data_IF_071749874787
#
_entry.id   IF_071749874787
#
_cell.length_a   1.000
_cell.length_b   1.000
_cell.length_c   1.000
_cell.angle_alpha   90.00
_cell.angle_beta   90.00
_cell.angle_gamma   90.00
#
_symmetry.space_group_name_H-M   'P 1'
#
loop_
_entity.id
_entity.type
_entity.pdbx_description
1 polymer ?
#
# COMPACT_ATOMS: atom_id res chain seq x y z
N UNK A 1 -17.23 51.66 23.97
CA UNK A 1 -16.68 51.42 24.98
C UNK A 1 -16.88 49.87 24.31
N UNK A 2 -15.02 49.35 24.21
CA UNK A 2 -14.30 48.56 23.02
C UNK A 2 -14.58 47.30 23.72
N UNK A 3 -14.89 46.07 23.12
CA UNK A 3 -15.17 44.46 23.57
C UNK A 3 -14.40 43.72 22.11
N UNK A 4 -13.66 42.52 22.72
CA UNK A 4 -12.63 42.22 21.60
C UNK A 4 -13.34 40.72 21.42
N UNK A 5 -13.01 39.91 20.31
CA UNK A 5 -12.81 38.93 19.79
C UNK A 5 -14.02 38.53 18.91
N UNK A 6 -14.11 37.05 18.52
CA UNK A 6 -13.30 36.21 17.99
C UNK A 6 -13.17 36.68 16.24
N UNK A 7 -11.87 36.30 15.69
CA UNK A 7 -11.54 35.49 14.23
C UNK A 7 -11.34 34.03 14.58
N UNK A 8 -12.39 33.66 13.90
CA UNK A 8 -12.32 32.06 13.67
C UNK A 8 -12.67 31.94 12.19
N UNK A 9 -11.54 32.29 11.27
CA UNK A 9 -10.60 30.41 11.29
C UNK A 9 -11.41 29.08 11.36
N UNK A 10 -11.98 28.82 9.75
CA UNK A 10 -11.28 28.26 9.38
C UNK A 10 -11.44 27.87 8.03
N UNK A 11 -11.08 28.11 7.17
CA UNK A 11 -11.00 27.69 5.73
C UNK A 11 -10.58 26.74 5.27
N UNK A 12 -10.83 26.33 4.09
CA UNK A 12 -10.44 24.68 3.72
C UNK A 12 -11.80 24.05 3.19
N UNK A 13 -12.79 23.41 2.01
CA UNK A 13 -12.29 23.29 0.87
C UNK A 13 -11.72 21.87 0.98
N UNK A 14 -11.94 20.87 0.34
CA UNK A 14 -12.63 20.50 -0.78
C UNK A 14 -12.97 19.07 -0.68
N UNK A 15 -14.55 19.42 -0.93
CA UNK A 15 -15.00 17.97 -1.07
C UNK A 15 -14.74 17.37 -3.19
N UNK A 16 -13.99 16.73 -2.81
CA UNK A 16 -13.53 15.87 -4.09
C UNK A 16 -13.82 15.19 -3.74
N UNK A 17 -15.62 14.64 -4.63
CA UNK A 17 -16.09 13.95 -5.33
C UNK A 17 -15.49 13.63 -6.82
N UNK A 18 -14.60 12.12 -6.87
CA UNK A 18 -13.71 11.45 -7.91
C UNK A 18 -14.70 10.51 -8.00
N UNK A 19 -15.53 11.22 -9.44
CA UNK A 19 -15.98 9.89 -10.07
C UNK A 19 -15.31 10.16 -11.36
N UNK A 20 -15.16 8.76 -11.49
CA UNK A 20 -14.05 8.32 -12.43
C UNK A 20 -14.24 7.13 -12.88
N UNK A 21 -15.12 6.77 -13.85
CA UNK A 21 -15.21 5.23 -14.76
C UNK A 21 -14.90 5.77 -16.12
N UNK A 22 -13.29 5.46 -16.48
CA UNK A 22 -13.25 5.09 -17.32
C UNK A 22 -13.01 3.61 -17.75
N UNK A 23 -13.81 2.77 -18.24
CA UNK A 23 -14.03 1.73 -18.60
C UNK A 23 -12.74 1.69 -20.32
N UNK A 24 -11.58 1.57 -20.19
CA UNK A 24 -10.87 1.14 -21.22
C UNK A 24 -10.56 -0.33 -21.44
N UNK A 25 -11.28 -1.36 -22.15
CA UNK A 25 -11.24 -2.86 -22.23
C UNK A 25 -9.89 -2.81 -23.24
N UNK A 26 -8.54 -2.95 -23.42
CA UNK A 26 -8.00 -3.41 -24.56
C UNK A 26 -7.10 -4.44 -24.37
N UNK A 27 -7.65 -5.63 -24.65
CA UNK A 27 -6.89 -6.99 -25.06
C UNK A 27 -5.63 -6.59 -25.53
N UNK A 28 -4.80 -6.09 -24.96
CA UNK A 28 -3.37 -6.63 -25.49
C UNK A 28 -2.64 -7.94 -24.84
N UNK A 29 -2.48 -9.07 -25.21
CA UNK A 29 -1.39 -10.40 -24.97
C UNK A 29 -0.37 -9.33 -26.07
N UNK A 30 0.58 -9.07 -24.71
CA UNK A 30 2.00 -8.33 -25.31
C UNK A 30 3.32 -8.20 -24.27
N UNK A 31 2.92 -8.98 -23.17
CA UNK A 31 3.63 -9.48 -21.84
C UNK A 31 5.18 -9.76 -22.35
N UNK A 32 6.09 -9.34 -22.97
CA UNK A 32 7.10 -10.08 -23.45
C UNK A 32 8.22 -8.77 -23.87
N UNK A 33 8.90 -7.93 -22.90
CA UNK A 33 10.00 -7.15 -22.58
C UNK A 33 10.12 -6.42 -21.66
N UNK A 34 10.57 -7.06 -20.19
CA UNK A 34 10.86 -5.94 -19.09
C UNK A 34 11.94 -5.29 -20.06
N UNK A 35 12.46 -3.95 -20.43
CA UNK A 35 12.68 -3.15 -21.06
C UNK A 35 13.09 -2.62 -19.57
N UNK A 36 13.91 -1.91 -18.61
CA UNK A 36 13.79 -1.48 -17.58
C UNK A 36 13.55 0.31 -17.90
N UNK A 37 12.45 0.39 -17.47
CA UNK A 37 11.99 1.82 -17.67
C UNK A 37 12.96 2.62 -17.04
N UNK A 38 13.26 3.68 -18.01
CA UNK A 38 14.18 4.73 -16.73
C UNK A 38 12.72 5.72 -15.94
N UNK A 39 12.50 4.37 -14.46
CA UNK A 39 11.95 4.64 -13.26
C UNK A 39 11.38 3.90 -12.63
N UNK A 40 11.41 2.75 -13.33
CA UNK A 40 11.13 1.58 -12.47
C UNK A 40 12.38 0.71 -11.62
N UNK A 41 12.57 1.04 -10.48
CA UNK A 41 13.53 -0.40 -9.74
C UNK A 41 13.64 -1.72 -10.08
N UNK A 42 15.01 -2.02 -10.00
CA UNK A 42 15.56 -3.73 -10.52
C UNK A 42 14.80 -4.09 -9.25
N UNK A 43 13.65 -4.96 -9.40
CA UNK A 43 13.77 -5.96 -8.42
C UNK A 43 14.36 -6.73 -7.86
N UNK A 44 15.10 -7.10 -6.86
CA UNK A 44 16.46 -7.91 -6.42
C UNK A 44 16.05 -9.19 -6.61
N UNK A 45 16.87 -10.18 -6.14
CA UNK A 45 16.14 -11.82 -5.93
C UNK A 45 15.67 -12.06 -4.40
N UNK A 46 16.57 -10.58 -3.98
CA UNK A 46 16.50 -10.74 -2.32
C UNK A 46 14.54 -10.29 -1.83
N UNK A 47 14.74 -9.20 -2.96
CA UNK A 47 13.29 -8.81 -2.58
C UNK A 47 12.26 -9.28 -3.06
N UNK A 48 12.17 -10.17 -4.19
CA UNK A 48 11.40 -11.07 -4.66
C UNK A 48 11.12 -12.68 -3.73
N UNK A 49 12.50 -12.84 -3.11
CA UNK A 49 11.89 -13.88 -1.94
C UNK A 49 11.27 -13.61 -0.82
N UNK A 50 11.46 -12.26 -0.48
CA UNK A 50 10.97 -11.77 0.87
C UNK A 50 9.06 -11.61 0.33
N UNK A 51 8.96 -10.79 -0.69
CA UNK A 51 7.48 -10.73 -1.14
C UNK A 51 7.02 -12.15 -1.47
N UNK A 52 7.28 -13.38 -1.55
CA UNK A 52 6.90 -14.75 -2.08
C UNK A 52 6.77 -15.15 -0.27
N UNK A 53 7.78 -14.98 0.90
CA UNK A 53 7.37 -15.54 2.02
C UNK A 53 6.46 -14.86 2.67
N UNK A 54 5.96 -13.64 2.50
CA UNK A 54 5.07 -13.13 2.89
C UNK A 54 3.96 -13.31 2.10
N UNK A 55 3.69 -13.49 1.22
CA UNK A 55 2.44 -14.31 0.63
C UNK A 55 2.38 -15.65 1.13
N UNK A 56 3.09 -16.43 1.05
CA UNK A 56 3.11 -18.12 1.59
C UNK A 56 2.88 -17.93 3.22
N UNK A 57 3.30 -16.90 3.96
CA UNK A 57 3.00 -16.87 5.56
C UNK A 57 1.06 -16.37 5.13
N UNK A 58 0.82 -15.59 3.99
CA UNK A 58 -1.39 -15.26 3.57
C UNK A 58 -1.74 -16.47 3.23
N UNK A 59 -0.76 -17.12 3.02
CA UNK A 59 -1.61 -18.41 2.59
C UNK A 59 -1.61 -18.93 1.03
N UNK A 60 -1.04 -18.17 0.19
CA UNK A 60 -0.20 -17.99 -1.26
C UNK A 60 0.57 -19.51 -1.19
N UNK A 61 0.42 -20.42 -2.01
CA UNK A 61 0.99 -21.34 -2.91
C UNK A 61 1.70 -21.17 -4.10
N UNK A 62 2.46 -20.51 -4.56
CA UNK A 62 3.35 -20.55 -5.83
C UNK A 62 3.08 -21.75 -6.89
N UNK A 63 3.72 -23.04 -6.34
CA UNK A 63 3.76 -24.37 -6.36
C UNK A 63 3.59 -24.97 -7.60
N UNK A 64 1.58 -24.56 -6.76
CA UNK A 64 0.26 -25.16 -7.64
C UNK A 64 0.36 -24.75 -9.01
N UNK A 65 0.95 -23.65 -9.91
CA UNK A 65 1.00 -23.43 -11.02
C UNK A 65 -0.41 -23.07 -11.68
N UNK A 66 -0.83 -23.68 -12.71
CA UNK A 66 -1.98 -22.97 -13.51
C UNK A 66 -3.60 -23.96 -12.38
N UNK A 67 -3.85 -23.32 -11.17
CA UNK A 67 -4.76 -23.71 -10.19
C UNK A 67 -5.96 -23.05 -10.96
N UNK A 68 -7.18 -23.57 -11.44
CA UNK A 68 -8.75 -23.10 -11.15
C UNK A 68 -8.93 -21.87 -10.46
N UNK A 69 -8.43 -21.46 -9.17
CA UNK A 69 -8.48 -20.54 -8.23
C UNK A 69 -7.44 -19.49 -8.85
N UNK A 70 -6.52 -19.56 -9.80
CA UNK A 70 -5.65 -18.71 -10.32
C UNK A 70 -6.69 -17.46 -11.29
N UNK A 71 -6.34 -16.47 -10.81
CA UNK A 71 -6.07 -15.43 -10.15
C UNK A 71 -6.20 -14.82 -8.78
N UNK A 72 -7.35 -15.49 -8.46
CA UNK A 72 -8.01 -14.98 -7.18
C UNK A 72 -7.10 -15.68 -5.93
N UNK A 73 -6.66 -16.44 -5.88
CA UNK A 73 -5.66 -16.76 -4.40
C UNK A 73 -4.46 -15.54 -3.98
N UNK A 74 -4.06 -15.48 -5.40
CA UNK A 74 -3.16 -14.32 -5.00
C UNK A 74 -3.40 -12.90 -4.76
N UNK A 75 -4.59 -12.77 -5.35
CA UNK A 75 -5.28 -11.30 -4.87
C UNK A 75 -5.82 -11.16 -3.41
N UNK A 76 -6.36 -12.89 -3.08
CA UNK A 76 -6.76 -12.97 -1.41
C UNK A 76 -5.28 -12.42 -0.53
N UNK A 77 -4.34 -13.13 -0.93
CA UNK A 77 -2.87 -13.01 -0.17
C UNK A 77 -2.39 -11.71 0.14
N UNK A 78 -2.46 -11.21 -1.20
CA UNK A 78 -1.93 -9.59 -1.16
C UNK A 78 -2.63 -9.12 -0.37
N UNK A 79 -3.73 -8.94 -0.15
CA UNK A 79 -5.27 -8.46 0.75
C UNK A 79 -5.05 -8.61 2.27
N UNK A 80 -4.17 -9.65 2.64
CA UNK A 80 -3.89 -10.02 3.49
C UNK A 80 -2.49 -9.66 3.94
N UNK A 81 -1.68 -9.52 3.07
CA UNK A 81 -0.01 -8.66 3.10
C UNK A 81 -0.34 -7.45 3.72
N UNK A 82 -0.92 -6.75 2.80
CA UNK A 82 -1.11 -5.63 2.80
C UNK A 82 -1.95 -4.96 4.02
N UNK A 83 -2.96 -5.80 4.52
CA UNK A 83 -3.32 -5.44 5.79
C UNK A 83 -2.34 -5.84 7.31
N UNK A 84 -1.81 -6.76 6.76
CA UNK A 84 -0.37 -7.57 7.91
C UNK A 84 0.73 -5.14 7.84
N UNK A 85 0.83 -5.15 6.47
CA UNK A 85 1.72 -4.16 6.80
C UNK A 85 1.37 -3.03 7.07
N UNK A 86 0.08 -2.63 6.73
CA UNK A 86 -1.08 -1.49 7.60
C UNK A 86 -1.22 -1.67 9.44
N UNK A 87 -1.34 -2.94 9.84
CA UNK A 87 -1.43 -3.20 11.13
C UNK A 87 0.39 -2.72 11.71
N UNK A 88 1.25 -3.32 11.05
CA UNK A 88 2.76 -2.82 11.39
C UNK A 88 3.22 -1.68 11.74
N UNK A 89 2.86 -0.95 10.31
CA UNK A 89 3.03 0.72 10.11
C UNK A 89 2.31 1.60 11.29
N UNK A 90 1.29 1.18 11.83
CA UNK A 90 0.10 1.37 12.85
C UNK A 90 1.15 1.37 13.96
N UNK A 91 1.18 -0.23 14.63
CA UNK A 91 1.95 -0.16 15.38
C UNK A 91 3.56 0.75 15.99
N UNK A 92 3.94 0.85 14.60
CA UNK A 92 5.41 1.52 14.97
C UNK A 92 5.13 3.17 15.28
N UNK A 93 4.22 3.83 14.50
CA UNK A 93 3.72 5.00 14.67
C UNK A 93 3.32 5.24 16.26
N UNK A 94 2.71 4.45 17.02
CA UNK A 94 2.30 3.91 18.69
C UNK A 94 3.69 4.35 19.56
N UNK A 95 4.44 3.42 19.10
CA UNK A 95 5.84 2.92 19.51
C UNK A 95 6.85 4.30 19.40
N UNK A 96 6.38 4.85 18.45
CA UNK A 96 7.39 5.95 18.40
C UNK A 96 7.72 7.58 19.43
N UNK A 97 6.14 7.81 19.92
CA UNK A 97 5.65 9.06 21.10
C UNK A 97 6.56 8.84 22.36
N UNK A 98 6.32 6.86 22.67
CA UNK A 98 7.14 6.67 23.91
C UNK A 98 8.81 7.11 23.60
N UNK A 99 9.57 6.93 22.72
CA UNK A 99 11.04 7.17 22.04
C UNK A 99 11.46 8.57 22.24
N UNK A 100 10.75 9.67 21.68
CA UNK A 100 10.48 10.77 22.56
C UNK A 100 10.30 11.62 23.37
N UNK A 101 10.20 10.86 24.52
CA UNK A 101 9.53 11.10 26.28
C UNK A 101 10.81 10.39 26.92
N UNK A 102 12.07 10.45 26.92
CA UNK A 102 13.03 9.88 27.61
C UNK A 102 14.06 10.77 27.85
N UNK A 103 13.94 11.46 28.69
CA UNK A 103 14.66 12.74 28.91
C UNK A 103 16.14 12.00 29.79
N UNK A 104 16.75 13.02 28.61
CA UNK A 104 18.39 12.71 28.87
C UNK A 104 18.53 13.32 30.23
N UNK A 105 19.12 12.82 31.35
CA UNK A 105 19.23 12.70 32.53
C UNK A 105 20.80 12.85 32.89
#
# INVERSE_FOLDING_TARGET
MKRIYSNRAVSRSFITAIASIALAITSTWAHAQASPSAGTHQLTRAEVMHELEELEAAGYNPSLGDDSSYPADIQEAERKVAAMHAAQQSALMDKEPAMQAMPMQ
#
